data_IF_173796507645
#
_entry.id   IF_173796507645
#
_cell.length_a   1.000
_cell.length_b   1.000
_cell.length_c   1.000
_cell.angle_alpha   90.00
_cell.angle_beta   90.00
_cell.angle_gamma   90.00
#
_symmetry.space_group_name_H-M   'P 1'
#
loop_
_entity.id
_entity.type
_entity.pdbx_description
1 polymer ?
#
# COMPACT_ATOMS: atom_id res chain seq x y z
N UNK A 1 17.12 -4.61 -24.20
CA UNK A 1 16.11 -3.92 -22.75
C UNK A 1 16.05 -2.76 -23.77
N UNK A 2 14.61 -2.12 -23.32
CA UNK A 2 14.65 -0.70 -23.66
C UNK A 2 14.91 0.65 -22.66
N UNK A 3 15.92 1.41 -23.62
CA UNK A 3 16.85 2.28 -22.39
C UNK A 3 15.65 3.72 -22.24
N UNK A 4 14.40 3.60 -22.76
CA UNK A 4 13.69 4.66 -22.43
C UNK A 4 12.56 4.55 -21.74
N UNK A 5 12.62 3.79 -20.53
CA UNK A 5 11.81 3.75 -19.80
C UNK A 5 12.06 3.17 -18.64
N UNK A 6 11.47 3.71 -17.07
CA UNK A 6 11.98 3.21 -16.10
C UNK A 6 11.93 2.03 -15.27
N UNK A 7 12.69 1.72 -15.11
CA UNK A 7 12.30 0.19 -14.23
C UNK A 7 12.06 0.00 -13.04
N UNK A 8 10.62 -0.84 -12.46
CA UNK A 8 11.08 -0.98 -11.47
C UNK A 8 11.19 -2.68 -11.42
N UNK A 9 12.52 -2.83 -10.90
CA UNK A 9 12.54 -4.56 -10.60
C UNK A 9 12.14 -5.50 -9.84
N UNK A 10 11.50 -4.96 -8.68
CA UNK A 10 10.87 -5.69 -7.76
C UNK A 10 9.71 -5.80 -7.06
N UNK A 11 8.78 -4.85 -7.73
CA UNK A 11 7.31 -4.41 -7.44
C UNK A 11 7.16 -4.66 -5.84
N UNK A 12 8.21 -3.70 -5.07
CA UNK A 12 7.76 -3.62 -3.94
C UNK A 12 8.09 -4.09 -2.78
N UNK A 13 8.51 -5.88 -3.07
CA UNK A 13 8.78 -6.35 -2.23
C UNK A 13 9.97 -6.64 -1.16
N UNK A 14 10.74 -6.70 -2.21
CA UNK A 14 12.27 -6.72 -1.80
C UNK A 14 13.29 -5.59 -2.80
N UNK A 15 13.57 -4.77 -1.76
CA UNK A 15 14.58 -4.05 -2.87
C UNK A 15 15.96 -4.95 -3.11
N UNK A 16 15.96 -5.34 -4.70
CA UNK A 16 17.21 -5.92 -5.69
C UNK A 16 18.12 -5.14 -5.32
N UNK A 17 18.56 -3.92 -5.19
CA UNK A 17 19.21 -2.39 -5.44
C UNK A 17 19.73 -2.39 -7.22
N UNK A 18 18.28 -2.82 -7.58
CA UNK A 18 18.85 -2.73 -9.05
C UNK A 18 17.13 -1.20 -9.60
N UNK A 19 17.61 -1.27 -10.76
CA UNK A 19 16.70 -0.31 -10.92
C UNK A 19 16.65 1.10 -11.22
N UNK A 20 15.53 1.66 -11.63
CA UNK A 20 15.29 3.38 -11.30
C UNK A 20 14.42 3.70 -9.96
N UNK A 21 13.72 2.35 -9.60
CA UNK A 21 13.19 2.60 -8.56
C UNK A 21 13.25 2.02 -7.19
N UNK A 22 13.42 2.63 -6.30
CA UNK A 22 12.95 2.08 -4.97
C UNK A 22 11.64 2.16 -4.51
N UNK A 23 10.71 0.95 -4.44
CA UNK A 23 9.56 0.78 -4.11
C UNK A 23 9.36 -0.40 -3.25
N UNK A 24 8.55 0.31 -2.63
CA UNK A 24 7.67 -0.38 -1.06
C UNK A 24 5.94 -0.69 -1.49
N UNK A 25 5.55 -2.23 -0.97
CA UNK A 25 4.39 -2.10 -0.17
C UNK A 25 4.24 -1.73 1.08
N UNK A 26 2.91 -1.09 1.26
CA UNK A 26 2.87 -0.59 2.42
C UNK A 26 1.44 -0.74 2.73
N UNK A 27 0.86 -1.81 3.50
CA UNK A 27 -0.59 -1.40 4.32
C UNK A 27 -0.65 -1.80 6.17
N UNK A 28 0.61 -2.00 6.23
CA UNK A 28 0.51 -2.45 7.86
C UNK A 28 1.38 -0.82 8.75
N UNK A 29 2.12 -0.24 8.37
CA UNK A 29 2.61 0.77 8.65
C UNK A 29 2.04 2.38 8.64
N UNK A 30 2.38 3.03 9.31
CA UNK A 30 1.66 4.35 8.81
C UNK A 30 3.09 5.28 8.43
N UNK A 31 2.04 5.80 6.91
CA UNK A 31 3.10 6.91 6.40
C UNK A 31 4.14 7.53 6.23
N UNK A 32 4.19 8.09 7.58
CA UNK A 32 4.53 9.04 8.19
C UNK A 32 6.18 8.39 8.65
N UNK A 33 6.36 7.10 8.49
CA UNK A 33 7.78 6.62 8.58
C UNK A 33 8.90 6.81 7.87
N UNK A 34 8.28 7.07 6.40
CA UNK A 34 9.11 7.42 5.42
C UNK A 34 9.10 8.85 5.22
N UNK A 35 10.67 8.79 3.99
CA UNK A 35 11.64 7.64 3.84
C UNK A 35 12.06 8.05 5.04
N UNK A 36 12.28 7.94 6.53
CA UNK A 36 12.95 8.29 7.23
C UNK A 36 14.13 7.03 8.20
N UNK A 37 14.90 7.37 8.49
CA UNK A 37 15.61 6.00 9.03
C UNK A 37 15.32 5.46 10.01
N UNK A 38 14.22 5.92 10.68
CA UNK A 38 13.23 5.82 12.30
C UNK A 38 13.41 3.83 12.19
N UNK A 39 13.26 3.62 13.35
CA UNK A 39 13.60 2.26 14.13
C UNK A 39 12.71 1.17 13.58
N UNK A 40 12.54 0.61 12.22
CA UNK A 40 12.67 -0.04 11.44
C UNK A 40 12.78 -1.49 12.49
N UNK A 41 13.70 -1.82 12.85
CA UNK A 41 13.74 -3.12 13.88
C UNK A 41 13.04 -3.04 14.75
N UNK A 42 11.67 -1.95 15.59
CA UNK A 42 11.20 -2.29 16.48
C UNK A 42 9.90 -3.28 15.80
N UNK A 43 9.56 -2.28 14.78
CA UNK A 43 7.99 -2.59 14.81
C UNK A 43 8.70 -4.08 13.47
N UNK A 44 9.42 -4.33 12.77
CA UNK A 44 9.47 -5.73 11.95
C UNK A 44 9.55 -6.44 13.45
N UNK A 45 10.45 -6.40 14.38
CA UNK A 45 10.62 -7.99 15.58
C UNK A 45 8.75 -7.02 16.06
N UNK A 46 7.89 -6.57 16.39
CA UNK A 46 6.81 -7.01 16.67
C UNK A 46 5.95 -7.39 15.62
N UNK A 47 6.03 -7.36 14.23
CA UNK A 47 4.76 -8.04 12.99
C UNK A 47 5.46 -9.27 13.63
N UNK A 48 7.07 -9.68 13.18
CA UNK A 48 7.31 -10.99 13.56
C UNK A 48 6.90 -11.65 14.92
N UNK A 49 6.94 -11.11 15.93
CA UNK A 49 6.39 -11.32 17.12
C UNK A 49 4.79 -11.88 16.62
N UNK A 50 4.26 -11.16 16.25
CA UNK A 50 2.49 -11.28 16.17
C UNK A 50 2.12 -12.51 15.27
N UNK A 51 3.00 -12.72 14.41
CA UNK A 51 2.71 -13.66 13.05
C UNK A 51 3.84 -14.76 13.18
N UNK A 52 4.63 -14.99 14.19
CA UNK A 52 5.75 -16.11 13.80
C UNK A 52 5.30 -17.51 13.57
N UNK A 53 3.76 -17.57 13.83
CA UNK A 53 3.31 -18.67 13.34
C UNK A 53 3.35 -19.15 11.73
N UNK A 54 3.20 -18.23 10.88
CA UNK A 54 3.48 -17.92 9.76
C UNK A 54 5.00 -17.71 9.04
N UNK A 55 5.52 -18.16 9.03
CA UNK A 55 7.05 -17.90 9.05
C UNK A 55 7.65 -17.68 7.31
N UNK A 56 5.99 -18.23 6.41
CA UNK A 56 6.25 -17.70 5.17
C UNK A 56 6.68 -16.57 4.59
N UNK A 57 5.83 -15.72 5.58
CA UNK A 57 6.05 -14.45 5.14
C UNK A 57 6.72 -13.38 5.89
N UNK A 58 7.47 -13.86 6.32
CA UNK A 58 9.19 -12.74 7.25
C UNK A 58 9.49 -12.19 6.27
N UNK A 59 9.48 -11.81 5.03
CA UNK A 59 9.93 -11.55 3.72
C UNK A 59 9.92 -10.11 3.50
N UNK A 60 9.29 -9.53 4.46
CA UNK A 60 9.01 -7.69 4.27
C UNK A 60 10.27 -7.01 4.88
N UNK A 61 11.73 -6.99 4.07
CA UNK A 61 12.22 -6.29 4.31
C UNK A 61 12.67 -4.73 3.78
N UNK A 62 12.27 -4.12 4.10
CA UNK A 62 12.05 -2.61 4.13
C UNK A 62 13.44 -2.49 4.33
N UNK A 63 14.49 -2.61 3.13
CA UNK A 63 16.02 -1.50 3.19
C UNK A 63 15.75 -0.19 3.49
N UNK A 64 16.50 0.53 4.38
CA UNK A 64 16.71 2.06 4.23
C UNK A 64 16.68 2.83 2.93
N UNK A 65 15.80 3.66 2.68
CA UNK A 65 16.36 4.29 1.54
C UNK A 65 17.65 5.35 1.40
N UNK A 66 18.61 4.98 2.64
CA UNK A 66 19.20 6.20 2.46
C UNK A 66 21.13 5.54 2.12
N UNK A 67 20.48 4.30 1.28
CA UNK A 67 21.97 3.61 1.05
C UNK A 67 21.93 3.34 0.10
N UNK A 68 21.38 4.09 -1.19
CA UNK A 68 21.58 3.16 -2.37
C UNK A 68 20.95 3.92 -3.69
N UNK A 69 22.02 5.45 -3.72
CA UNK A 69 22.00 6.48 -5.07
C UNK A 69 20.62 6.99 -5.44
N UNK A 70 20.89 7.30 -6.27
CA UNK A 70 19.94 8.75 -6.97
C UNK A 70 18.72 7.21 -7.28
N UNK A 71 17.82 6.23 -6.77
CA UNK A 71 16.47 5.92 -7.41
C UNK A 71 15.67 6.67 -6.71
N UNK A 72 13.97 6.59 -7.53
CA UNK A 72 13.37 7.44 -6.61
C UNK A 72 12.55 6.71 -5.93
N UNK A 73 11.80 6.86 -5.07
CA UNK A 73 11.12 6.10 -3.79
C UNK A 73 9.80 6.32 -4.21
N UNK A 74 9.09 5.34 -4.36
CA UNK A 74 7.97 4.74 -4.56
C UNK A 74 7.54 4.18 -3.56
N UNK A 75 6.09 4.63 -3.09
CA UNK A 75 4.95 3.41 -2.44
C UNK A 75 4.09 3.03 -3.68
N UNK A 76 4.47 1.50 -4.25
CA UNK A 76 3.83 1.10 -5.42
C UNK A 76 2.49 0.33 -5.30
N UNK A 77 2.71 0.21 -3.65
CA UNK A 77 1.10 -0.31 -3.00
C UNK A 77 0.96 0.07 -1.58
N UNK A 78 -0.54 0.66 -1.63
CA UNK A 78 -0.83 1.03 0.00
C UNK A 78 -2.16 1.24 -0.04
N UNK A 79 -2.91 1.27 1.10
CA UNK A 79 -4.34 1.55 1.28
C UNK A 79 -5.08 0.19 1.50
N UNK A 80 -5.28 -0.27 0.72
CA UNK A 80 -5.99 -1.86 0.82
C UNK A 80 -7.23 -1.61 1.59
N UNK A 81 -8.04 -0.85 2.03
CA UNK A 81 -9.15 -0.41 3.44
C UNK A 81 -10.51 -0.75 2.23
N UNK A 82 -11.10 -1.87 2.94
CA UNK A 82 -12.06 -2.69 2.17
C UNK A 82 -13.39 -1.86 2.56
N UNK A 83 -14.52 -1.72 2.11
CA UNK A 83 -15.87 -1.70 2.29
C UNK A 83 -16.91 -2.73 1.47
N UNK A 84 -17.72 -3.02 1.66
CA UNK A 84 -18.36 -4.06 1.23
C UNK A 84 -19.94 -3.29 0.57
N UNK A 85 -20.16 -2.97 -0.29
CA UNK A 85 -21.63 -2.80 -0.92
C UNK A 85 -22.44 -4.24 -1.36
N UNK A 86 -23.43 -4.70 -1.00
CA UNK A 86 -23.37 -5.85 -0.79
C UNK A 86 -24.15 -6.51 -2.16
N UNK A 87 -24.99 -5.49 -3.28
CA UNK A 87 -25.39 -5.55 -4.25
C UNK A 87 -24.61 -5.43 -5.62
N UNK A 88 -23.59 -5.05 -5.34
CA UNK A 88 -22.40 -4.92 -6.22
C UNK A 88 -20.87 -5.48 -5.50
N UNK A 89 -21.01 -6.50 -5.14
CA UNK A 89 -20.46 -6.91 -4.45
C UNK A 89 -19.78 -8.76 -5.19
N UNK A 90 -19.10 -9.43 -5.35
CA UNK A 90 -18.56 -10.83 -5.91
C UNK A 90 -19.38 -11.87 -5.17
N UNK A 91 -19.35 -11.15 -3.95
CA UNK A 91 -18.22 -11.85 -2.55
C UNK A 91 -19.31 -11.41 -1.52
N UNK A 92 -19.31 -12.20 -0.11
CA UNK A 92 -20.46 -11.70 1.09
C UNK A 92 -19.56 -11.28 2.08
N UNK A 93 -18.49 -11.47 2.17
CA UNK A 93 -17.21 -11.32 2.93
C UNK A 93 -16.22 -10.26 2.31
N UNK A 94 -15.68 -9.21 2.92
CA UNK A 94 -14.70 -8.57 2.92
C UNK A 94 -13.05 -9.40 3.00
N UNK A 95 -12.05 -9.01 2.15
CA UNK A 95 -10.74 -8.85 2.44
C UNK A 95 -9.99 -7.71 2.22
N UNK A 96 -8.93 -7.09 3.07
CA UNK A 96 -8.51 -5.90 2.86
C UNK A 96 -7.63 -5.80 4.26
N UNK A 97 -6.84 -4.52 4.41
CA UNK A 97 -5.64 -4.16 5.45
C UNK A 97 -6.51 -3.55 6.57
N UNK A 98 -7.96 -2.77 6.28
CA UNK A 98 -8.87 -2.31 7.14
C UNK A 98 -10.26 -2.92 6.57
N UNK A 99 -11.25 -3.50 7.84
CA UNK A 99 -12.25 -3.19 6.80
C UNK A 99 -13.39 -2.34 7.95
N UNK A 100 -14.50 -1.49 6.72
CA UNK A 100 -15.30 -0.73 7.60
C UNK A 100 -16.51 -1.16 7.45
N UNK A 101 -17.60 -0.81 8.09
CA UNK A 101 -18.89 -1.24 8.32
C UNK A 101 -19.86 0.05 7.18
N UNK A 102 -19.47 0.96 7.77
CA UNK A 102 -20.11 2.49 7.12
C UNK A 102 -18.95 3.19 5.89
N UNK A 103 -19.56 3.36 4.75
CA UNK A 103 -19.00 4.25 3.51
C UNK A 103 -18.84 5.45 3.98
N UNK A 104 -18.96 6.29 5.06
CA UNK A 104 -18.32 7.18 5.67
C UNK A 104 -17.10 6.95 6.20
N UNK A 105 -17.02 6.47 7.17
CA UNK A 105 -16.00 6.03 8.29
C UNK A 105 -14.82 5.27 6.90
N UNK A 106 -15.19 4.69 6.00
CA UNK A 106 -14.44 4.48 4.79
C UNK A 106 -14.10 5.31 3.86
N UNK A 107 -14.36 6.60 3.34
CA UNK A 107 -14.25 7.60 3.04
C UNK A 107 -13.09 7.84 3.46
N UNK A 108 -13.29 8.61 5.31
CA UNK A 108 -12.36 9.28 5.91
C UNK A 108 -11.14 8.44 6.26
N UNK A 109 -11.20 7.25 5.97
CA UNK A 109 -10.21 6.46 6.18
C UNK A 109 -8.98 6.64 4.85
N UNK A 110 -10.04 6.35 3.88
CA UNK A 110 -9.04 6.99 2.86
C UNK A 110 -8.44 8.04 2.20
N UNK A 111 -9.45 8.70 2.48
CA UNK A 111 -8.98 10.09 2.71
C UNK A 111 -7.78 10.79 3.70
N UNK A 112 -7.79 10.17 4.58
CA UNK A 112 -6.64 10.19 5.38
C UNK A 112 -5.45 9.52 5.17
N UNK A 113 -5.47 8.09 4.51
CA UNK A 113 -4.18 7.94 3.75
C UNK A 113 -3.70 8.05 2.79
N UNK A 114 -4.21 8.82 1.85
CA UNK A 114 -4.03 9.73 0.55
C UNK A 114 -3.34 10.83 1.18
N UNK A 115 -4.16 11.36 1.88
CA UNK A 115 -3.53 13.18 2.57
C UNK A 115 -1.94 12.54 3.10
N UNK A 116 -2.14 11.30 3.81
CA UNK A 116 -0.67 10.74 4.48
C UNK A 116 0.09 10.44 3.71
N UNK A 117 0.67 9.90 2.33
CA UNK A 117 0.60 9.61 1.35
C UNK A 117 1.69 10.87 0.56
N UNK A 118 0.65 11.72 0.27
CA UNK A 118 0.67 13.31 -0.49
C UNK A 118 1.54 14.00 0.25
N UNK A 119 1.63 14.19 1.73
CA UNK A 119 2.40 14.60 2.88
C UNK A 119 3.82 14.65 2.57
N UNK A 120 4.15 13.26 1.77
CA UNK A 120 5.71 12.56 1.79
C UNK A 120 6.52 13.23 0.94
N UNK A 121 5.66 14.02 -0.35
CA UNK A 121 6.30 14.67 -1.70
C UNK A 121 7.33 15.29 -1.05
N UNK A 122 6.82 16.24 0.08
CA UNK A 122 8.05 17.01 0.73
C UNK A 122 9.29 16.41 1.33
N UNK A 123 9.03 15.04 1.50
CA UNK A 123 9.85 14.46 2.25
C UNK A 123 10.56 13.50 1.13
N UNK A 124 10.23 13.52 -0.29
CA UNK A 124 11.75 13.30 -1.36
C UNK A 124 10.69 11.92 -1.67
N UNK A 125 9.03 11.54 -1.66
CA UNK A 125 8.45 10.62 -2.19
C UNK A 125 8.14 10.86 -3.84
N UNK A 126 8.57 9.88 -4.82
CA UNK A 126 8.23 10.88 -6.12
C UNK A 126 7.16 10.22 -6.62
N UNK A 127 6.19 9.01 -5.81
CA UNK A 127 5.13 8.43 -6.42
C UNK A 127 4.52 7.60 -5.55
N UNK A 128 3.48 7.74 -6.03
CA UNK A 128 2.62 6.52 -5.12
C UNK A 128 1.55 5.64 -6.07
N UNK A 129 1.36 4.68 -5.41
CA UNK A 129 -0.04 3.86 -5.85
C UNK A 129 -0.90 3.54 -5.26
N UNK A 130 -2.15 3.92 -4.79
CA UNK A 130 -3.36 3.62 -4.43
C UNK A 130 -3.89 2.12 -4.66
N UNK A 131 -3.82 1.20 -3.67
CA UNK A 131 -5.10 -0.10 -3.86
C UNK A 131 -6.24 0.18 -3.53
N UNK A 132 -7.30 0.15 -4.54
CA UNK A 132 -6.85 -0.26 -6.06
C UNK A 132 -8.02 0.94 -6.70
N UNK A 133 -8.43 0.92 -7.78
CA UNK A 133 -9.34 1.27 -9.10
C UNK A 133 -10.57 0.50 -8.84
N UNK A 134 -10.71 -0.57 -8.71
CA UNK A 134 -12.30 -1.21 -8.59
C UNK A 134 -12.01 -2.00 -7.55
N UNK A 135 -12.85 -2.89 -7.34
CA UNK A 135 -12.64 -4.37 -6.43
C UNK A 135 -12.41 -5.62 -6.76
N UNK A 136 -11.90 -6.52 -6.66
CA UNK A 136 -11.12 -7.69 -7.50
C UNK A 136 -11.53 -8.73 -6.62
N UNK A 137 -12.75 -9.58 -7.18
CA UNK A 137 -13.00 -10.96 -6.24
C UNK A 137 -13.43 -10.57 -5.13
N UNK A 138 -12.70 -10.98 -3.77
CA UNK A 138 -12.84 -11.08 -2.15
C UNK A 138 -11.92 -9.55 -1.72
N UNK A 139 -11.21 -8.96 -2.73
CA UNK A 139 -10.67 -7.82 -1.97
C UNK A 139 -11.17 -6.40 -2.19
N UNK A 140 -12.22 -6.23 -1.71
CA UNK A 140 -13.53 -5.14 -2.00
C UNK A 140 -12.94 -3.77 -1.23
N UNK A 141 -11.42 -3.63 -1.98
CA UNK A 141 -10.90 -2.76 -1.14
C UNK A 141 -10.60 -1.30 -2.34
N UNK A 142 -11.08 -1.62 -3.50
CA UNK A 142 -11.76 -0.29 -4.89
C UNK A 142 -12.52 0.88 -4.59
N UNK A 143 -11.70 1.65 -4.78
CA UNK A 143 -12.90 3.00 -5.31
C UNK A 143 -13.79 2.62 -5.93
N UNK A 144 -14.17 1.74 -6.47
CA UNK A 144 -15.51 1.77 -7.94
C UNK A 144 -15.56 -0.16 -6.77
N UNK A 145 -17.35 -0.31 -6.99
CA UNK A 145 -17.80 -1.77 -6.91
C UNK A 145 -17.14 -2.80 -7.72
N UNK A 146 -17.33 -4.09 -7.52
CA UNK A 146 -16.62 -4.86 -8.54
C UNK A 146 -17.33 -4.75 -10.03
N UNK A 147 -18.57 -4.54 -10.08
CA UNK A 147 -19.64 -4.71 -11.53
C UNK A 147 -19.23 -2.74 -11.79
N UNK A 148 -18.20 -2.09 -11.21
CA UNK A 148 -17.74 -0.70 -11.25
C UNK A 148 -19.27 0.11 -11.70
N UNK A 149 -20.02 0.12 -11.28
CA UNK A 149 -21.62 0.83 -10.92
C UNK A 149 -21.48 1.86 -10.05
N UNK A 150 -20.93 1.45 -9.01
CA UNK A 150 -21.24 2.80 -7.91
C UNK A 150 -19.98 2.91 -7.41
N UNK A 151 -19.36 4.36 -7.90
CA UNK A 151 -18.19 4.99 -7.07
C UNK A 151 -18.07 4.94 -5.26
N UNK A 152 -17.72 4.44 -5.11
CA UNK A 152 -17.62 4.56 -3.03
C UNK A 152 -17.09 5.70 -2.65
N UNK A 153 -16.51 6.97 -3.82
CA UNK A 153 -16.30 8.04 -3.08
C UNK A 153 -16.72 9.35 -3.46
N UNK A 154 -18.11 9.14 -4.13
CA UNK A 154 -19.39 9.77 -4.78
C UNK A 154 -19.90 9.96 -3.90
N UNK A 155 -20.37 11.19 -3.05
CA UNK A 155 -21.45 11.55 -2.52
C UNK A 155 -23.13 11.51 -3.04
#
# INVERSE_FOLDING_TARGET
>A
LDPTRPIDATSGWYDQRCGDFHSVHNYFRPLEIYPDKGPLRGYVAEFEKKHRRRRRAAHYVVLPVARHGVRAFVISEFGGLAQLVPEHAAVSRAYGYGEYDSIDDWRAAVRSVLASAAALESRGLAGYVYTQVSDVEEELNGLLTYDRRVDKFAE
#
